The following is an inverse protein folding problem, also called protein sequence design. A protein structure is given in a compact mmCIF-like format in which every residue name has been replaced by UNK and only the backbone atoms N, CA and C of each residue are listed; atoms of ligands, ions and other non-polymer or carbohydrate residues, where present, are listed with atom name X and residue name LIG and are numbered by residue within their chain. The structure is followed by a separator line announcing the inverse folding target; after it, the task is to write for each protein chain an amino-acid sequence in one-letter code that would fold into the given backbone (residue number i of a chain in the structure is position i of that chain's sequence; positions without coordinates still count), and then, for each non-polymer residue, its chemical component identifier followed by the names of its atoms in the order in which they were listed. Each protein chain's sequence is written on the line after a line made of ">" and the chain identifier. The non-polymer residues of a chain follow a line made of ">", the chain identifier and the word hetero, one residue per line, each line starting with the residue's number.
data_IF_670722649448
#
_entry.id   IF_670722649448
#
_cell.length_a   1.000
_cell.length_b   1.000
_cell.length_c   1.000
_cell.angle_alpha   90.00
_cell.angle_beta   90.00
_cell.angle_gamma   90.00
#
_symmetry.space_group_name_H-M   'P 1'
#
loop_
_entity.id
_entity.type
_entity.pdbx_description
1 polymer ?
#
# COMPACT_ATOMS: atom_id res chain seq x y z
N UNK A 1 9.83 13.68 -9.64
CA UNK A 1 8.39 11.77 -10.11
C UNK A 1 9.28 10.77 -9.33
N UNK A 2 10.48 10.85 -9.39
CA UNK A 2 11.25 9.49 -8.55
C UNK A 2 10.87 9.11 -7.27
N UNK A 3 10.68 9.99 -6.02
CA UNK A 3 10.51 10.17 -5.23
C UNK A 3 9.20 9.00 -4.49
N UNK A 4 8.63 8.82 -4.76
CA UNK A 4 7.21 8.00 -4.07
C UNK A 4 7.69 6.21 -4.85
N UNK A 5 7.86 5.95 -5.99
CA UNK A 5 8.53 4.99 -6.37
C UNK A 5 9.93 4.12 -5.54
N UNK A 6 10.65 5.60 -4.73
CA UNK A 6 11.69 5.20 -4.29
C UNK A 6 11.07 4.64 -2.81
N UNK A 7 10.30 5.83 -2.55
CA UNK A 7 9.83 5.14 -1.23
C UNK A 7 9.09 3.61 -1.40
N UNK A 8 8.20 3.40 -1.89
CA UNK A 8 7.85 2.55 -2.42
C UNK A 8 8.84 1.20 -2.23
N UNK A 9 9.57 1.26 -3.06
CA UNK A 9 10.87 0.21 -3.11
C UNK A 9 11.18 0.43 -1.83
N UNK A 10 12.02 1.27 -1.45
CA UNK A 10 12.48 0.95 0.34
C UNK A 10 11.76 0.68 1.00
N UNK A 11 10.51 0.65 1.09
CA UNK A 11 9.35 0.05 2.14
C UNK A 11 9.71 -1.52 1.87
N UNK A 12 9.47 -1.76 0.65
CA UNK A 12 9.63 -3.45 0.49
C UNK A 12 11.08 -4.03 0.60
N UNK A 13 11.45 -2.99 0.55
CA UNK A 13 13.34 -3.58 0.59
C UNK A 13 13.30 -3.78 2.48
N UNK A 14 12.33 -3.43 2.99
CA UNK A 14 12.55 -3.42 4.45
C UNK A 14 11.62 -4.37 5.49
N UNK A 15 10.32 -4.31 4.73
CA UNK A 15 9.39 -5.14 5.70
C UNK A 15 8.94 -6.14 4.64
N UNK A 16 9.24 -6.17 2.97
CA UNK A 16 9.04 -7.20 2.64
C UNK A 16 9.90 -8.04 1.06
N UNK A 17 11.12 -8.88 1.56
CA UNK A 17 12.62 -8.34 1.00
C UNK A 17 12.34 -9.32 -0.24
N UNK A 18 11.02 -10.62 -0.10
CA UNK A 18 10.47 -11.19 -1.21
C UNK A 18 10.04 -10.69 -2.31
N UNK A 19 9.07 -9.49 -2.07
CA UNK A 19 8.61 -8.63 -3.04
C UNK A 19 9.08 -7.99 -3.74
N UNK A 20 10.02 -7.01 -3.14
CA UNK A 20 10.96 -6.66 -3.71
C UNK A 20 11.89 -7.35 -4.38
N UNK A 21 12.70 -8.28 -4.12
CA UNK A 21 13.29 -8.95 -5.13
C UNK A 21 12.18 -9.59 -6.24
N UNK A 22 11.46 -9.74 -6.35
CA UNK A 22 10.25 -10.30 -7.46
C UNK A 22 10.16 -9.10 -8.24
N UNK A 23 10.02 -7.70 -7.83
CA UNK A 23 9.85 -7.28 -8.19
C UNK A 23 11.47 -6.38 -9.43
N UNK A 24 12.32 -6.66 -9.12
CA UNK A 24 13.46 -6.49 -9.58
C UNK A 24 13.67 -6.93 -11.39
N UNK A 25 13.05 -8.22 -11.12
CA UNK A 25 12.83 -9.24 -12.55
C UNK A 25 11.96 -8.37 -13.48
N UNK A 26 11.38 -7.62 -12.90
CA UNK A 26 10.53 -6.69 -14.50
C UNK A 26 11.31 -5.48 -14.84
N UNK A 27 10.73 -5.43 -16.32
CA UNK A 27 11.20 -4.68 -16.76
C UNK A 27 10.89 -3.10 -16.36
N UNK A 28 11.48 -2.14 -16.34
CA UNK A 28 11.57 -0.81 -15.78
C UNK A 28 9.91 -0.13 -15.11
N UNK A 29 9.01 0.25 -16.57
CA UNK A 29 8.01 0.39 -16.37
C UNK A 29 7.01 -0.08 -15.63
N UNK A 30 7.28 -1.58 -15.40
CA UNK A 30 6.09 -2.19 -14.38
C UNK A 30 6.67 -2.15 -13.42
N UNK A 31 8.12 -2.53 -13.03
CA UNK A 31 8.62 -2.19 -12.01
C UNK A 31 8.37 -1.37 -10.77
N UNK A 32 8.33 0.02 -11.15
CA UNK A 32 7.60 0.81 -10.61
C UNK A 32 6.12 0.77 -10.01
N UNK A 33 5.20 0.41 -10.94
CA UNK A 33 3.71 -0.34 -10.45
C UNK A 33 3.80 -1.16 -9.58
N UNK A 34 4.47 -1.80 -9.98
CA UNK A 34 4.43 -3.32 -9.24
C UNK A 34 4.76 -2.82 -7.53
N UNK A 35 6.10 -1.95 -7.22
CA UNK A 35 6.42 -1.47 -6.35
C UNK A 35 5.39 -0.69 -5.68
N UNK A 36 4.76 0.34 -6.09
CA UNK A 36 3.29 0.86 -5.60
C UNK A 36 2.24 -0.18 -5.03
N UNK A 37 1.56 -1.32 -5.97
CA UNK A 37 0.85 -2.36 -5.47
C UNK A 37 1.14 -2.79 -4.07
N UNK A 38 2.46 -3.64 -4.02
CA UNK A 38 3.44 -4.47 -3.15
C UNK A 38 3.03 -3.50 -1.74
N UNK A 39 3.54 -2.46 -2.10
CA UNK A 39 3.67 -1.41 -0.69
C UNK A 39 2.73 -0.71 -0.20
N UNK A 40 1.48 -0.85 -0.61
CA UNK A 40 -0.13 -0.29 -0.69
C UNK A 40 -0.56 -2.41 -0.02
N UNK A 41 -0.27 -3.15 -0.41
CA UNK A 41 -0.89 -4.83 0.10
C UNK A 41 0.03 -4.96 1.46
N UNK A 42 1.25 -4.60 1.54
CA UNK A 42 2.08 -4.73 2.75
C UNK A 42 1.51 -3.86 4.07
N UNK A 43 0.91 -2.25 3.53
CA UNK A 43 0.46 -1.95 4.64
C UNK A 43 -0.84 -2.02 5.03
N UNK A 44 -2.05 -2.64 3.96
CA UNK A 44 -3.02 -2.95 4.25
C UNK A 44 -3.26 -4.48 4.93
N UNK A 45 -2.04 -5.29 4.69
CA UNK A 45 -2.04 -6.57 5.30
C UNK A 45 -1.78 -6.53 7.01
N UNK A 46 -0.84 -5.41 7.25
CA UNK A 46 -0.75 -5.41 8.60
C UNK A 46 -1.67 -4.56 9.84
N UNK A 47 -2.94 -4.25 8.66
CA UNK A 47 -4.24 -3.43 9.44
C UNK A 47 -4.81 -4.27 10.51
N UNK A 48 -5.03 -6.01 9.94
CA UNK A 48 -5.56 -6.92 11.11
C UNK A 48 -4.74 -7.36 11.90
N UNK A 49 -3.68 -7.10 12.19
CA UNK A 49 -2.53 -7.60 13.35
C UNK A 49 -2.94 -6.52 14.37
N UNK A 50 -3.26 -5.34 13.93
CA UNK A 50 -3.12 -4.28 15.15
C UNK A 50 -4.64 -4.23 15.88
N UNK A 51 -5.77 -4.68 15.47
CA UNK A 51 -6.95 -4.20 15.76
C UNK A 51 -7.31 -5.38 16.18
N UNK A 52 -7.48 -5.03 18.10
CA UNK A 52 -8.09 -5.98 19.32
C UNK A 52 -10.03 -5.80 18.93
N UNK A 53 -10.43 -5.42 18.32
CA UNK A 53 -11.82 -4.78 17.97
C UNK A 53 -11.92 -4.54 16.73
N UNK A 54 -12.94 -5.05 15.79
CA UNK A 54 -12.63 -5.30 14.31
C UNK A 54 -13.42 -4.27 13.55
N UNK A 55 -14.06 -3.34 14.21
CA UNK A 55 -14.98 -2.10 14.12
C UNK A 55 -14.51 -1.03 13.39
N UNK A 56 -13.31 -0.47 14.00
CA UNK A 56 -12.37 0.33 13.42
C UNK A 56 -11.57 0.47 11.68
N UNK A 57 -11.28 -1.06 11.83
CA UNK A 57 -10.41 -1.97 10.57
C UNK A 57 -11.28 -1.57 9.48
N UNK A 58 -12.75 -2.22 9.60
CA UNK A 58 -13.81 -1.77 8.46
C UNK A 58 -13.96 -0.48 7.55
N UNK A 59 -14.00 0.23 9.12
CA UNK A 59 -13.87 1.65 8.66
C UNK A 59 -13.02 2.29 7.52
N UNK A 60 -11.66 1.65 8.27
CA UNK A 60 -10.70 2.12 7.50
C UNK A 60 -10.37 1.47 6.27
N UNK A 61 -10.77 0.40 6.01
CA UNK A 61 -10.84 0.14 4.48
C UNK A 61 -11.87 -0.01 3.56
N UNK A 62 -13.03 0.48 4.58
CA UNK A 62 -14.14 1.15 3.64
C UNK A 62 -14.04 2.53 3.22
N UNK A 63 -12.95 3.58 3.68
CA UNK A 63 -12.68 4.66 3.29
C UNK A 63 -11.69 4.50 2.25
N UNK A 64 -10.69 3.53 2.44
CA UNK A 64 -9.33 3.35 0.93
C UNK A 64 -10.32 3.04 -0.08
N UNK A 65 -11.45 1.63 0.07
CA UNK A 65 -12.00 1.64 -1.25
C UNK A 65 -13.06 2.60 -2.02
N UNK A 66 -13.52 3.57 -0.79
CA UNK A 66 -14.42 5.10 -1.30
C UNK A 66 -13.29 5.71 -2.14
N UNK A 67 -11.81 5.86 -1.99
CA UNK A 67 -11.11 6.99 -2.52
C UNK A 67 -10.71 6.39 -3.67
N UNK A 68 -10.05 4.57 -3.74
CA UNK A 68 -10.19 4.24 -5.04
C UNK A 68 -11.34 4.40 -5.81
N UNK A 69 -12.48 4.36 -5.64
CA UNK A 69 -13.55 4.21 -6.54
C UNK A 69 -14.03 5.59 -6.85
N UNK A 70 -13.19 6.66 -6.32
CA UNK A 70 -13.30 7.99 -6.29
C UNK A 70 -14.88 8.68 -6.04
N UNK A 71 -15.04 7.70 -5.44
CA UNK A 71 -16.74 8.08 -4.47
C UNK A 71 -16.89 9.22 -3.51
N UNK A 72 -15.53 9.20 -3.07
CA UNK A 72 -15.10 9.72 -1.92
C UNK A 72 -14.09 10.74 -2.51
N UNK A 73 -13.99 12.25 -2.40
CA UNK A 73 -13.06 13.63 -2.26
C UNK A 73 -11.99 12.91 -0.77
N UNK A 74 -10.47 12.74 -1.20
CA UNK A 74 -9.78 12.89 -0.25
C UNK A 74 -9.78 14.08 0.81
N UNK A 75 -10.76 13.86 1.56
CA UNK A 75 -10.94 15.13 2.62
C UNK A 75 -10.83 14.20 3.80
N UNK A 76 -9.12 14.30 4.35
CA UNK A 76 -8.82 13.53 5.81
C UNK A 76 -8.29 12.29 5.81
N UNK A 77 -7.15 12.00 6.36
CA UNK A 77 -6.87 10.55 6.80
C UNK A 77 -7.66 10.20 7.78
N UNK A 78 -8.23 8.91 8.03
CA UNK A 78 -9.11 8.59 9.07
C UNK A 78 -7.89 7.74 10.45
N UNK A 79 -7.31 8.41 10.62
CA UNK A 79 -6.22 8.31 11.33
C UNK A 79 -7.04 8.43 12.86
#
# INVERSE_FOLDING_TARGET
>A
MDSDFQYCADHLRNHDYGRYISCLFLGPQLRQAAFAIYAFHNKISQIPALISDPMPGEIRIQWWMDIIKNTATPSGDPV
#
